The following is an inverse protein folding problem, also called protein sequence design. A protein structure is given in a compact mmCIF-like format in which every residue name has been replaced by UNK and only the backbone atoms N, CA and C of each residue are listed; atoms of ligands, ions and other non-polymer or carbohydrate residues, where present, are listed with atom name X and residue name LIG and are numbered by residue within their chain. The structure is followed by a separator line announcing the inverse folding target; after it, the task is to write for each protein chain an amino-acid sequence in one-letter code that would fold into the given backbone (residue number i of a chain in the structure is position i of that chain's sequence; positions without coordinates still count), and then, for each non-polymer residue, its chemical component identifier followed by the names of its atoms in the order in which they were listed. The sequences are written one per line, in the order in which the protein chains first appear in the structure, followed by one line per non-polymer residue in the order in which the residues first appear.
data_IF_008187913027
#
_entry.id   IF_008187913027
#
_cell.length_a   1.000
_cell.length_b   1.000
_cell.length_c   1.000
_cell.angle_alpha   90.00
_cell.angle_beta   90.00
_cell.angle_gamma   90.00
#
_symmetry.space_group_name_H-M   'P 1'
#
loop_
_entity.id
_entity.type
_entity.pdbx_description
1 polymer ?
#
# COMPACT_ATOMS: atom_id res chain seq x y z
N UNK A 1 18.53 -7.28 -2.91
CA UNK A 1 17.89 -5.92 -2.77
C UNK A 1 16.57 -5.38 -1.81
N UNK A 2 16.41 -4.59 -0.85
CA UNK A 2 15.52 -4.78 -0.28
C UNK A 2 14.26 -4.52 -1.35
N UNK A 3 12.90 -4.43 -0.26
CA UNK A 3 11.49 -3.53 -1.00
C UNK A 3 10.48 -3.02 0.17
N UNK A 4 9.89 -2.49 -0.32
CA UNK A 4 8.97 -1.49 0.50
C UNK A 4 7.95 -2.88 1.36
N UNK A 5 8.00 -2.30 2.37
CA UNK A 5 6.43 -3.15 3.17
C UNK A 5 5.51 -2.14 3.21
N UNK A 6 5.60 -1.22 3.85
CA UNK A 6 4.48 0.54 3.85
C UNK A 6 5.74 1.49 4.69
N UNK A 7 4.57 2.58 4.09
CA UNK A 7 4.84 4.13 4.82
C UNK A 7 3.73 4.40 5.81
N UNK A 8 4.19 4.08 7.07
CA UNK A 8 3.34 4.37 8.27
C UNK A 8 3.28 5.77 9.03
N UNK A 9 2.13 6.39 8.50
CA UNK A 9 2.38 7.48 9.97
C UNK A 9 2.01 7.30 10.90
N UNK A 10 2.65 7.73 12.34
CA UNK A 10 2.60 7.14 13.31
C UNK A 10 2.31 7.92 14.33
N UNK A 11 2.16 8.11 15.72
CA UNK A 11 2.73 9.17 17.23
C UNK A 11 3.22 8.06 18.07
N UNK A 12 4.27 9.08 18.74
CA UNK A 12 4.90 8.47 20.15
C UNK A 12 3.39 8.26 20.91
N UNK A 13 3.71 6.84 21.41
CA UNK A 13 3.14 6.12 22.73
C UNK A 13 2.48 5.00 21.84
N UNK A 14 1.41 4.72 23.03
CA UNK A 14 1.35 2.93 23.04
C UNK A 14 0.36 2.48 21.36
N UNK A 15 -0.19 3.44 20.91
CA UNK A 15 -1.37 3.74 20.02
C UNK A 15 -1.20 3.76 18.55
N UNK A 16 -1.23 2.86 17.73
CA UNK A 16 -0.96 3.00 16.68
C UNK A 16 -1.42 3.90 16.18
N UNK A 17 -1.35 4.60 14.74
CA UNK A 17 -2.09 5.29 13.98
C UNK A 17 -2.95 4.22 12.97
N UNK A 18 -4.11 4.36 12.35
CA UNK A 18 -4.04 3.53 11.58
C UNK A 18 -5.71 3.45 10.79
N UNK A 19 -6.25 3.68 10.37
CA UNK A 19 -7.30 3.84 9.25
C UNK A 19 -8.34 4.89 10.14
N UNK A 20 -7.68 5.72 9.32
CA UNK A 20 -7.88 7.55 9.77
C UNK A 20 -9.20 7.62 8.83
N UNK A 21 -10.06 8.67 9.40
CA UNK A 21 -11.14 9.29 8.65
C UNK A 21 -10.85 10.77 7.91
N UNK A 22 -11.46 10.69 6.68
CA UNK A 22 -13.26 9.73 6.41
C UNK A 22 -12.27 8.61 5.23
N UNK A 23 -12.94 7.66 5.24
CA UNK A 23 -12.85 5.95 4.31
C UNK A 23 -12.42 6.72 3.18
N UNK A 24 -11.35 6.16 2.47
CA UNK A 24 -10.78 6.88 1.40
C UNK A 24 -11.24 6.11 -0.01
N UNK A 25 -11.29 6.01 -1.24
CA UNK A 25 -11.39 5.27 -1.96
C UNK A 25 -9.92 5.02 -2.70
N UNK A 26 -9.35 4.14 -3.25
CA UNK A 26 -8.41 3.53 -3.89
C UNK A 26 -8.29 3.58 -5.65
N UNK A 27 -7.39 4.38 -5.68
CA UNK A 27 -7.42 4.20 -7.52
C UNK A 27 -6.23 3.38 -8.10
N UNK A 28 -6.73 2.47 -8.68
CA UNK A 28 -5.66 0.88 -9.39
C UNK A 28 -4.76 2.15 -10.17
N UNK A 29 -3.47 1.83 -9.91
CA UNK A 29 -2.52 2.22 -10.67
C UNK A 29 -2.00 1.73 -11.95
N UNK A 30 -1.60 2.42 -12.63
CA UNK A 30 -1.27 1.45 -14.15
C UNK A 30 0.25 2.22 -14.99
N UNK A 31 0.39 2.08 -16.05
CA UNK A 31 1.73 2.72 -16.54
C UNK A 31 3.42 2.58 -15.89
N UNK A 32 3.74 3.59 -16.12
CA UNK A 32 5.01 3.62 -15.19
C UNK A 32 4.87 3.09 -13.26
N UNK A 33 4.03 3.80 -12.75
CA UNK A 33 3.66 3.73 -11.80
C UNK A 33 3.62 2.28 -10.82
N UNK A 34 2.86 1.28 -12.10
CA UNK A 34 2.58 0.40 -11.89
C UNK A 34 3.85 -0.70 -11.64
N UNK A 35 4.34 -0.40 -12.97
CA UNK A 35 6.22 -1.27 -13.20
C UNK A 35 6.80 -1.02 -11.99
N UNK A 36 7.06 0.26 -11.74
CA UNK A 36 7.87 1.11 -10.83
C UNK A 36 7.25 0.32 -9.32
N UNK A 37 6.42 0.11 -8.99
CA UNK A 37 5.86 -0.66 -7.42
C UNK A 37 5.38 -2.11 -7.71
N UNK A 38 5.40 -2.60 -8.99
CA UNK A 38 5.74 -4.05 -8.89
C UNK A 38 7.64 -4.69 -8.18
N UNK A 39 8.18 -3.57 -9.04
CA UNK A 39 9.51 -3.70 -8.87
C UNK A 39 10.15 -3.74 -7.52
N UNK A 40 9.41 -2.47 -6.71
CA UNK A 40 10.58 -2.13 -5.46
C UNK A 40 9.57 -2.09 -4.22
N UNK A 41 8.03 -1.94 -4.51
CA UNK A 41 7.25 -2.66 -3.68
C UNK A 41 6.48 -3.80 -3.99
N UNK A 42 6.77 -4.68 -4.72
CA UNK A 42 6.64 -6.26 -4.99
C UNK A 42 5.17 -6.73 -3.75
N UNK A 43 4.34 -7.06 -4.26
CA UNK A 43 3.18 -8.06 -3.66
C UNK A 43 3.62 -9.92 -3.52
N UNK A 44 4.77 -10.06 -2.70
CA UNK A 44 5.03 -11.20 -2.60
C UNK A 44 4.01 -12.42 -1.83
N UNK A 45 2.95 -11.99 -1.41
CA UNK A 45 2.02 -13.28 -0.96
C UNK A 45 0.52 -13.81 -2.24
N UNK A 46 0.57 -13.07 -3.39
CA UNK A 46 -0.06 -13.27 -4.52
C UNK A 46 0.98 -13.58 -5.98
N UNK A 47 0.00 -13.60 -6.58
CA UNK A 47 0.97 -14.30 -7.96
C UNK A 47 0.55 -12.84 -8.86
N UNK A 48 1.82 -12.59 -9.52
CA UNK A 48 1.98 -11.41 -10.20
C UNK A 48 1.13 -10.85 -11.02
N UNK A 49 -0.06 -12.01 -11.98
CA UNK A 49 -1.07 -11.64 -12.73
C UNK A 49 -2.19 -11.08 -11.49
N UNK A 50 -2.45 -11.17 -10.36
CA UNK A 50 -3.17 -11.08 -9.42
C UNK A 50 -2.51 -9.37 -8.91
N UNK A 51 -1.72 -9.68 -8.46
CA UNK A 51 -0.73 -8.15 -7.71
C UNK A 51 -0.64 -6.90 -8.67
N UNK A 52 -0.84 -7.06 -9.96
CA UNK A 52 -0.45 -5.95 -10.79
C UNK A 52 -2.20 -5.83 -10.96
N UNK A 53 -3.14 -7.04 -11.85
CA UNK A 53 -4.93 -6.41 -11.08
C UNK A 53 -5.21 -6.02 -11.04
N UNK A 54 -5.40 -6.58 -9.27
CA UNK A 54 -6.47 -6.35 -7.91
C UNK A 54 -5.39 -5.42 -6.85
N UNK A 55 -3.99 -5.37 -7.08
CA UNK A 55 -3.09 -4.52 -6.33
C UNK A 55 -3.58 -4.82 -4.63
N UNK A 56 -3.60 -5.95 -4.00
CA UNK A 56 -4.13 -6.08 -3.04
C UNK A 56 -3.39 -5.57 -1.52
N UNK A 57 -2.04 -5.76 -1.64
CA UNK A 57 -1.17 -4.89 -0.89
C UNK A 57 -1.38 -3.88 -1.02
N UNK A 58 -1.15 -2.68 -2.16
CA UNK A 58 -1.11 -1.67 -1.90
C UNK A 58 -2.30 -0.48 -1.94
N UNK A 59 -3.41 -1.74 -2.20
CA UNK A 59 -4.96 -1.14 -1.08
C UNK A 59 -4.98 -1.41 -0.33
N UNK A 60 -4.99 -2.54 0.79
CA UNK A 60 -4.26 -2.35 2.07
C UNK A 60 -3.59 -2.06 2.85
N UNK A 61 -2.51 -1.41 2.56
CA UNK A 61 -1.37 -0.35 2.92
C UNK A 61 -2.00 1.33 2.89
N UNK A 62 -2.60 1.56 1.70
CA UNK A 62 -3.27 2.95 1.81
C UNK A 62 -4.34 2.99 2.60
N UNK A 63 -5.01 2.07 2.46
CA UNK A 63 -6.30 2.47 3.52
C UNK A 63 -6.23 2.07 4.56
N UNK A 64 -5.12 1.31 5.21
CA UNK A 64 -4.91 0.97 6.73
C UNK A 64 -4.03 1.80 7.35
N UNK A 65 -3.01 2.44 6.17
CA UNK A 65 -1.92 3.68 7.41
C UNK A 65 -1.99 4.95 6.10
N UNK A 66 -2.21 5.01 4.55
CA UNK A 66 -1.65 5.87 4.01
C UNK A 66 -2.94 6.76 3.77
N UNK A 67 -4.37 6.47 4.86
CA UNK A 67 -5.24 7.32 5.12
C UNK A 67 -5.26 8.36 6.14
N UNK A 68 -3.98 8.25 6.67
CA UNK A 68 -3.83 9.19 8.31
C UNK A 68 -2.73 10.13 7.61
N UNK A 69 -2.64 10.73 6.37
CA UNK A 69 -1.65 11.76 5.96
C UNK A 69 -2.62 12.24 5.05
#
# INVERSE_FOLDING_TARGET
NFTIHGLWPDKEGPKLLQYCKPKLNYNYFSDKMLNDLDKHWIQLKVDEASALKDQPAWKYQYLKHGSCC
#
